data_IF_850426739929
#
_entry.id   IF_850426739929
#
_cell.length_a   1.000
_cell.length_b   1.000
_cell.length_c   1.000
_cell.angle_alpha   90.00
_cell.angle_beta   90.00
_cell.angle_gamma   90.00
#
_symmetry.space_group_name_H-M   'P 1'
#
loop_
_entity.id
_entity.type
_entity.pdbx_description
1 polymer ?
#
# COMPACT_ATOMS: atom_id res chain seq x y z
N UNK A 1 -14.65 -24.39 -0.55
CA UNK A 1 -14.44 -23.69 0.86
C UNK A 1 -15.54 -22.86 0.96
N UNK A 2 -16.65 -22.98 1.73
CA UNK A 2 -17.13 -21.82 1.94
C UNK A 2 -17.20 -20.52 2.56
N UNK A 3 -17.94 -19.73 1.54
CA UNK A 3 -17.59 -18.07 2.16
C UNK A 3 -18.69 -18.09 3.29
N UNK A 4 -18.60 -17.59 4.54
CA UNK A 4 -19.19 -17.79 5.91
C UNK A 4 -20.11 -16.18 5.53
N UNK A 5 -21.38 -16.69 5.62
CA UNK A 5 -22.37 -15.89 5.29
C UNK A 5 -22.08 -14.62 6.21
N UNK A 6 -22.15 -12.86 6.24
CA UNK A 6 -21.66 -12.19 6.92
C UNK A 6 -22.97 -11.80 7.46
N UNK A 7 -23.34 -11.43 8.66
CA UNK A 7 -24.76 -10.78 9.33
C UNK A 7 -25.55 -9.81 8.56
N UNK A 8 -26.80 -10.00 7.70
CA UNK A 8 -27.36 -8.97 7.16
C UNK A 8 -28.17 -8.32 8.24
N UNK A 9 -28.19 -7.07 7.85
CA UNK A 9 -29.10 -6.09 8.77
C UNK A 9 -30.69 -5.69 7.89
N UNK A 10 -31.45 -5.95 8.32
CA UNK A 10 -32.77 -5.92 7.76
C UNK A 10 -33.19 -4.86 6.80
N UNK A 11 -32.97 -4.96 5.46
CA UNK A 11 -33.21 -3.35 4.29
C UNK A 11 -32.91 -2.73 3.47
N UNK A 12 -31.49 -3.51 3.38
CA UNK A 12 -30.44 -3.24 1.90
C UNK A 12 -30.36 -4.31 1.13
N UNK A 13 -30.45 -4.25 -0.18
CA UNK A 13 -30.02 -5.69 -1.26
C UNK A 13 -28.93 -5.41 -1.29
N UNK A 14 -28.34 -6.62 -0.97
CA UNK A 14 -26.94 -6.60 -1.44
C UNK A 14 -26.71 -7.38 -2.74
N UNK A 15 -25.84 -6.55 -3.33
CA UNK A 15 -25.92 -6.37 -5.18
C UNK A 15 -24.25 -6.36 -5.40
N UNK A 16 -24.16 -7.85 -5.78
CA UNK A 16 -22.52 -8.20 -6.31
C UNK A 16 -22.49 -7.59 -7.39
N UNK A 17 -21.92 -6.28 -7.80
CA UNK A 17 -21.75 -5.98 -8.85
C UNK A 17 -20.37 -6.48 -9.75
N UNK A 18 -19.49 -7.10 -9.52
CA UNK A 18 -18.41 -7.75 -9.96
C UNK A 18 -17.46 -8.67 -8.85
N UNK A 19 -17.61 -10.08 -9.83
CA UNK A 19 -17.17 -11.13 -9.07
C UNK A 19 -15.31 -11.17 -8.99
N UNK A 20 -14.75 -10.08 -9.87
CA UNK A 20 -13.52 -9.38 -9.80
C UNK A 20 -13.16 -8.48 -10.37
N UNK A 21 -13.04 -6.91 -9.83
CA UNK A 21 -12.43 -6.24 -10.35
C UNK A 21 -11.06 -5.90 -10.69
N UNK A 22 -10.29 -6.77 -10.42
CA UNK A 22 -8.76 -7.16 -11.18
C UNK A 22 -9.18 -7.49 -12.80
N UNK A 23 -9.58 -8.31 -12.76
CA UNK A 23 -9.69 -9.09 -13.89
C UNK A 23 -8.64 -9.98 -14.40
N UNK A 24 -8.83 -11.13 -12.84
CA UNK A 24 -7.98 -12.12 -13.06
C UNK A 24 -6.17 -11.27 -12.82
N UNK A 25 -5.83 -10.30 -12.61
CA UNK A 25 -4.64 -9.73 -12.15
C UNK A 25 -3.65 -10.07 -10.65
N UNK A 26 -5.65 -10.36 -9.83
CA UNK A 26 -5.05 -10.33 -8.45
C UNK A 26 -4.84 -11.96 -8.23
N UNK A 27 -3.87 -12.19 -7.19
CA UNK A 27 -4.18 -13.55 -6.87
C UNK A 27 -5.42 -14.37 -5.91
N UNK A 28 -5.87 -13.57 -5.21
CA UNK A 28 -7.25 -13.66 -5.02
C UNK A 28 -8.22 -12.71 -5.66
N UNK A 29 -9.27 -13.08 -5.87
CA UNK A 29 -10.18 -12.42 -6.60
C UNK A 29 -10.69 -11.01 -5.73
N UNK A 30 -10.93 -9.85 -6.31
CA UNK A 30 -11.40 -9.13 -6.17
C UNK A 30 -12.96 -8.33 -6.24
N UNK A 31 -13.88 -9.04 -5.36
CA UNK A 31 -15.27 -8.83 -5.21
C UNK A 31 -15.41 -7.00 -5.49
N UNK A 32 -16.98 -6.39 -5.73
CA UNK A 32 -16.74 -5.52 -5.81
C UNK A 32 -18.49 -5.35 -5.58
N UNK A 33 -18.94 -4.65 -4.15
CA UNK A 33 -20.54 -4.96 -3.95
C UNK A 33 -21.10 -3.96 -3.74
N UNK A 34 -22.55 -3.44 -3.51
CA UNK A 34 -23.51 -2.45 -3.10
C UNK A 34 -24.16 -3.05 -2.72
N UNK A 35 -24.05 -2.14 -0.96
CA UNK A 35 -25.49 -2.38 -0.28
C UNK A 35 -25.79 -1.34 0.28
N UNK A 36 -25.53 0.02 -0.59
CA UNK A 36 -26.19 1.04 -0.38
C UNK A 36 -27.08 1.59 -1.14
N UNK A 37 -26.76 2.12 -2.76
CA UNK A 37 -27.33 2.81 -3.69
C UNK A 37 -27.31 1.68 -5.08
N UNK A 38 -27.79 2.20 -6.19
CA UNK A 38 -27.73 2.03 -7.44
C UNK A 38 -26.34 2.11 -8.18
N UNK A 39 -25.36 2.66 -7.23
CA UNK A 39 -23.93 3.09 -8.18
C UNK A 39 -23.67 1.74 -8.75
N UNK A 40 -23.00 1.71 -10.12
CA UNK A 40 -22.46 0.70 -10.74
C UNK A 40 -20.90 1.00 -10.40
N UNK A 41 -20.12 -0.63 -10.21
CA UNK A 41 -18.89 -0.53 -9.72
C UNK A 41 -18.32 0.54 -10.72
N UNK A 42 -16.97 0.91 -9.60
CA UNK A 42 -16.15 1.70 -10.53
C UNK A 42 -15.52 1.00 -11.62
N UNK A 43 -15.41 1.66 -12.95
CA UNK A 43 -15.14 1.17 -14.17
C UNK A 43 -13.65 2.62 -14.72
N UNK A 44 -13.88 3.35 -14.12
CA UNK A 44 -13.19 4.80 -14.48
C UNK A 44 -11.57 4.77 -14.22
N UNK A 45 -10.79 3.40 -14.04
CA UNK A 45 -9.53 3.80 -14.05
C UNK A 45 -9.44 2.23 -14.93
N UNK A 46 -8.33 1.97 -15.27
CA UNK A 46 -7.14 0.69 -15.56
C UNK A 46 -6.43 0.21 -14.39
N UNK A 47 -7.13 -1.16 -14.03
CA UNK A 47 -6.51 -1.90 -12.96
C UNK A 47 -5.34 -2.28 -13.25
N UNK A 48 -3.98 -2.17 -12.52
CA UNK A 48 -2.57 -2.79 -12.73
C UNK A 48 -1.97 -3.20 -11.37
N UNK A 49 -1.28 -3.76 -10.95
CA UNK A 49 -0.71 -4.69 -9.92
C UNK A 49 0.37 -4.36 -9.93
N UNK A 50 1.18 -3.73 -10.94
CA UNK A 50 2.75 -3.02 -10.24
C UNK A 50 2.66 -1.42 -10.87
N UNK A 51 3.66 -0.38 -10.55
CA UNK A 51 3.00 1.09 -11.42
C UNK A 51 3.63 1.06 -12.84
N UNK A 52 3.27 1.90 -13.28
CA UNK A 52 3.09 1.68 -14.87
C UNK A 52 4.18 3.42 -15.26
N UNK A 53 4.63 3.50 -16.00
CA UNK A 53 5.17 4.38 -16.37
C UNK A 53 5.67 5.21 -17.72
N UNK A 54 4.02 6.00 -17.84
CA UNK A 54 3.77 6.48 -19.35
C UNK A 54 4.82 7.12 -20.07
N UNK A 55 5.20 7.90 -19.15
CA UNK A 55 6.97 8.66 -19.30
C UNK A 55 8.25 8.50 -18.81
N UNK A 56 9.25 8.16 -19.73
CA UNK A 56 10.64 8.06 -19.28
C UNK A 56 10.75 8.76 -18.15
N UNK A 57 11.03 7.70 -16.98
CA UNK A 57 11.44 8.15 -15.42
C UNK A 57 13.13 8.09 -15.57
N UNK A 58 14.03 9.17 -15.33
CA UNK A 58 15.55 8.54 -15.44
C UNK A 58 15.65 7.98 -14.18
N UNK A 59 15.78 6.56 -14.56
CA UNK A 59 16.00 5.72 -13.24
C UNK A 59 17.78 5.35 -13.28
N UNK A 60 18.32 5.67 -12.26
CA UNK A 60 19.57 5.07 -11.65
C UNK A 60 19.91 3.44 -11.98
N UNK A 61 19.91 3.19 -13.04
CA UNK A 61 20.19 1.97 -13.33
C UNK A 61 21.97 1.78 -12.69
N UNK A 62 22.81 2.24 -12.07
CA UNK A 62 24.11 2.06 -11.30
C UNK A 62 23.18 1.28 -9.93
N UNK A 63 22.52 2.10 -9.61
CA UNK A 63 22.16 1.52 -8.10
C UNK A 63 21.09 0.47 -8.00
N UNK A 64 20.83 -0.25 -9.23
CA UNK A 64 20.65 -1.50 -9.39
C UNK A 64 21.22 -2.42 -9.58
N UNK A 65 22.64 -1.97 -9.91
CA UNK A 65 24.00 -3.26 -10.08
C UNK A 65 24.56 -3.33 -8.54
N UNK A 66 24.12 -2.45 -7.41
CA UNK A 66 24.77 -2.71 -5.82
C UNK A 66 24.53 -4.55 -5.69
N UNK A 67 25.73 -5.22 -5.59
CA UNK A 67 25.92 -6.53 -5.09
C UNK A 67 24.63 -6.58 -4.35
N UNK A 68 24.27 -7.74 -4.26
CA UNK A 68 22.92 -8.71 -3.37
C UNK A 68 23.90 -8.98 -2.28
N UNK A 69 23.31 -9.95 -1.36
CA UNK A 69 23.92 -10.51 -0.24
C UNK A 69 24.19 -11.66 -0.83
N UNK A 70 25.54 -12.47 -0.57
CA UNK A 70 25.77 -13.59 -0.07
C UNK A 70 25.57 -14.60 0.73
N UNK A 71 24.80 -14.37 1.34
CA UNK A 71 23.90 -15.19 2.48
C UNK A 71 23.70 -16.91 1.82
N UNK A 72 23.99 -17.97 2.35
CA UNK A 72 23.39 -18.94 2.34
C UNK A 72 21.98 -18.75 2.52
N UNK A 73 21.53 -20.07 2.55
CA UNK A 73 19.84 -20.37 2.22
C UNK A 73 19.24 -20.34 3.58
N UNK A 74 18.49 -19.45 3.77
CA UNK A 74 17.64 -19.16 4.81
C UNK A 74 18.55 -18.32 6.50
N UNK A 75 19.36 -17.59 5.97
CA UNK A 75 20.85 -16.90 7.25
C UNK A 75 20.15 -15.88 6.80
N UNK A 76 19.60 -15.13 5.71
CA UNK A 76 19.33 -13.70 5.67
C UNK A 76 18.21 -13.08 6.84
N UNK A 77 19.20 -12.32 7.92
CA UNK A 77 19.36 -11.38 9.03
C UNK A 77 19.06 -12.55 10.44
N UNK A 78 19.55 -13.71 9.99
CA UNK A 78 19.90 -14.38 11.16
C UNK A 78 20.56 -13.61 12.32
N UNK A 79 20.86 -13.90 13.73
CA UNK A 79 21.62 -13.45 14.68
C UNK A 79 22.87 -14.11 14.15
N UNK A 80 23.75 -12.82 13.93
CA UNK A 80 25.50 -13.23 13.64
C UNK A 80 25.44 -13.19 12.25
N UNK A 81 24.47 -13.37 10.91
CA UNK A 81 24.44 -13.31 10.40
C UNK A 81 24.82 -12.02 9.17
N UNK A 82 25.85 -11.25 8.22
CA UNK A 82 26.18 -10.08 7.95
C UNK A 82 25.31 -10.10 6.81
N UNK A 83 23.84 -10.09 6.43
CA UNK A 83 23.24 -9.73 5.39
C UNK A 83 23.23 -8.14 4.91
N UNK A 84 23.84 -8.45 3.91
CA UNK A 84 24.13 -6.62 2.94
C UNK A 84 22.60 -6.07 2.75
N UNK A 85 21.58 -6.55 2.43
CA UNK A 85 20.23 -5.67 2.28
C UNK A 85 19.71 -5.76 4.10
N UNK A 86 19.79 -6.76 4.79
CA UNK A 86 18.99 -6.44 6.34
C UNK A 86 19.61 -5.56 6.73
N UNK A 87 21.54 -5.24 7.03
CA UNK A 87 22.24 -4.13 6.99
C UNK A 87 22.15 -2.48 6.63
N UNK A 88 20.96 -2.60 5.59
CA UNK A 88 21.02 -0.98 4.63
C UNK A 88 19.36 -0.38 5.33
N UNK A 89 17.94 -1.53 6.21
CA UNK A 89 17.72 -1.15 7.09
C UNK A 89 17.72 -1.23 8.23
N UNK A 90 19.07 -1.24 8.55
CA UNK A 90 19.62 -1.28 10.50
C UNK A 90 19.19 -2.87 11.13
N UNK A 91 18.26 -3.64 10.33
CA UNK A 91 18.17 -4.96 10.93
C UNK A 91 16.69 -5.67 10.65
N UNK A 92 16.93 -6.71 10.94
CA UNK A 92 15.92 -7.46 10.30
C UNK A 92 14.34 -7.38 11.01
N UNK A 93 13.32 -6.91 10.56
CA UNK A 93 11.95 -6.47 10.95
C UNK A 93 10.95 -7.65 10.98
N UNK A 94 11.47 -9.21 9.66
CA UNK A 94 10.67 -9.71 9.56
C UNK A 94 10.78 -11.09 11.02
N UNK A 95 9.13 -12.03 11.24
CA UNK A 95 9.53 -12.95 11.49
C UNK A 95 7.75 -13.28 11.14
N UNK A 96 7.83 -15.32 10.40
CA UNK A 96 6.92 -15.68 9.89
C UNK A 96 6.14 -14.99 8.92
N UNK A 97 6.89 -14.08 7.84
CA UNK A 97 6.20 -13.37 6.81
C UNK A 97 5.44 -12.10 7.40
N UNK A 98 5.55 -11.70 8.35
CA UNK A 98 5.18 -10.61 9.30
C UNK A 98 6.45 -9.17 9.52
N UNK A 99 5.54 -8.37 10.15
CA UNK A 99 6.88 -7.15 10.34
C UNK A 99 6.50 -7.52 12.69
N UNK A 100 7.30 -7.35 13.35
CA UNK A 100 8.03 -7.30 14.42
C UNK A 100 6.83 -6.87 15.18
N UNK A 101 6.28 -7.12 16.43
CA UNK A 101 5.56 -6.45 16.89
C UNK A 101 5.93 -4.96 17.57
N UNK A 102 7.31 -5.02 18.03
CA UNK A 102 8.29 -3.70 17.95
C UNK A 102 8.66 -3.07 16.97
N UNK A 103 7.74 -3.03 15.80
CA UNK A 103 8.05 -1.93 14.25
C UNK A 103 7.48 -0.97 14.57
N UNK A 104 8.54 0.64 14.17
CA UNK A 104 8.01 1.27 15.13
C UNK A 104 7.27 2.19 13.43
N UNK A 105 5.17 1.70 13.41
CA UNK A 105 4.49 2.62 12.57
C UNK A 105 4.97 4.07 12.58
N UNK A 106 5.09 4.66 13.39
CA UNK A 106 4.94 5.81 13.53
C UNK A 106 5.65 6.70 12.52
N UNK A 107 7.21 6.18 12.70
CA UNK A 107 8.55 6.62 12.04
C UNK A 107 8.85 5.49 11.57
N UNK A 108 8.62 4.81 9.76
CA UNK A 108 8.84 3.33 10.05
C UNK A 108 10.68 3.45 9.11
N UNK A 109 11.55 2.61 9.20
CA UNK A 109 12.53 2.80 8.59
C UNK A 109 12.42 1.98 7.41
N UNK A 110 13.48 2.79 6.22
CA UNK A 110 13.30 1.64 4.78
C UNK A 110 13.87 0.40 5.17
N UNK A 111 12.86 -0.17 4.72
CA UNK A 111 13.18 -1.81 4.46
C UNK A 111 13.34 -2.15 3.25
N UNK A 112 14.99 -2.92 3.32
CA UNK A 112 15.34 -3.56 1.80
C UNK A 112 15.67 -4.58 2.13
N UNK A 113 14.89 -5.31 0.84
CA UNK A 113 14.37 -6.67 1.18
C UNK A 113 15.71 -7.32 0.12
N UNK A 114 15.81 -8.63 0.11
CA UNK A 114 16.44 -9.50 -0.53
C UNK A 114 15.63 -9.65 -1.84
N UNK A 115 16.37 -9.67 -3.42
CA UNK A 115 15.77 -9.70 -4.42
C UNK A 115 17.11 -10.37 -5.36
N UNK A 116 16.58 -10.65 -6.56
CA UNK A 116 16.73 -11.28 -7.65
C UNK A 116 19.23 -10.65 -8.29
N UNK A 117 19.44 -9.91 -7.55
CA UNK A 117 20.66 -9.35 -7.43
C UNK A 117 20.89 -10.51 -6.26
N UNK A 118 21.06 -10.55 -5.14
CA UNK A 118 21.08 -11.85 -3.59
C UNK A 118 21.42 -13.17 -4.17
N UNK A 119 22.73 -14.16 -3.92
CA UNK A 119 22.69 -15.51 -3.87
C UNK A 119 21.88 -16.47 -3.26
N UNK A 120 21.14 -15.89 -2.18
CA UNK A 120 20.35 -16.18 -1.16
C UNK A 120 18.46 -17.11 -2.33
N UNK A 121 18.40 -18.36 -1.96
CA UNK A 121 16.76 -18.34 -2.41
C UNK A 121 15.78 -17.60 -2.36
N UNK A 122 15.44 -16.91 -3.24
CA UNK A 122 14.25 -16.04 -2.92
C UNK A 122 13.07 -16.52 -2.31
N UNK A 123 12.63 -17.50 -2.67
CA UNK A 123 11.34 -18.32 -2.25
C UNK A 123 11.49 -18.80 -1.03
N UNK A 124 12.79 -18.84 -0.10
CA UNK A 124 12.38 -19.18 0.81
C UNK A 124 13.25 -18.32 2.10
N UNK A 125 13.82 -17.19 1.46
CA UNK A 125 14.73 -16.37 2.11
C UNK A 125 13.92 -15.38 3.48
N UNK A 126 13.33 -15.33 4.18
CA UNK A 126 12.96 -14.64 5.75
C UNK A 126 12.81 -12.97 5.25
N UNK A 127 13.80 -12.24 4.53
CA UNK A 127 13.86 -11.25 3.70
C UNK A 127 13.53 -11.17 2.63
N UNK A 128 12.67 -11.80 2.36
CA UNK A 128 11.86 -11.44 1.15
C UNK A 128 10.07 -11.60 0.96
N UNK A 129 9.81 -11.14 2.03
CA UNK A 129 8.52 -11.27 2.11
C UNK A 129 7.73 -10.98 1.04
N UNK A 130 7.74 -9.06 1.16
CA UNK A 130 6.84 -8.56 -0.08
C UNK A 130 7.39 -9.15 -1.33
N UNK A 131 8.53 -8.88 -1.54
CA UNK A 131 9.05 -9.42 -2.88
C UNK A 131 8.66 -10.63 -3.32
N UNK A 132 8.14 -11.72 -2.80
CA UNK A 132 7.40 -13.33 -3.14
C UNK A 132 6.15 -12.69 -3.05
N UNK A 133 5.21 -11.71 -2.54
CA UNK A 133 3.91 -11.86 -2.65
C UNK A 133 3.06 -10.79 -3.59
N UNK A 134 4.56 -9.72 -4.00
CA UNK A 134 4.30 -9.22 -5.07
C UNK A 134 3.87 -9.68 -6.83
N UNK A 135 4.59 -10.86 -6.52
CA UNK A 135 4.89 -11.78 -7.80
C UNK A 135 3.53 -12.33 -8.16
N UNK A 136 2.50 -12.31 -6.72
CA UNK A 136 1.31 -12.74 -7.20
C UNK A 136 0.09 -11.62 -7.37
N UNK A 137 0.47 -10.51 -7.45
CA UNK A 137 -0.31 -9.68 -7.76
C UNK A 137 -0.05 -8.11 -6.43
N UNK A 138 -0.78 -7.18 -6.31
CA UNK A 138 -0.72 -6.41 -5.31
C UNK A 138 -1.51 -5.69 -3.91
N UNK A 139 -2.97 -6.89 -3.98
CA UNK A 139 -3.37 -6.80 -3.21
C UNK A 139 -3.01 -8.78 -2.21
N UNK A 140 -2.22 -8.70 -1.32
CA UNK A 140 -1.84 -9.77 -0.91
C UNK A 140 -2.15 -10.30 0.46
N UNK A 141 -3.66 -10.06 0.23
CA UNK A 141 -4.75 -10.93 1.41
C UNK A 141 -6.26 -10.66 0.89
N UNK A 142 -6.79 -11.35 1.01
CA UNK A 142 -8.42 -11.35 0.62
C UNK A 142 -9.12 -10.36 1.05
N UNK A 143 -8.89 -9.54 0.11
CA UNK A 143 -10.39 -8.43 0.13
C UNK A 143 -11.83 -7.87 -0.78
N UNK A 144 -12.47 -7.09 -0.44
CA UNK A 144 -13.57 -6.88 -1.61
C UNK A 144 -14.00 -5.27 -1.44
N UNK A 145 -14.22 -4.48 -2.81
CA UNK A 145 -14.23 -3.59 -2.54
C UNK A 145 -16.15 -2.99 -2.39
N UNK A 146 -16.10 -1.77 -1.43
CA UNK A 146 -17.76 -1.82 -1.27
C UNK A 146 -17.87 -0.23 -1.44
N UNK A 147 -19.71 -0.58 -1.57
CA UNK A 147 -20.04 1.25 -1.57
C UNK A 147 -20.05 1.87 -0.30
N UNK A 148 -19.31 2.32 0.50
CA UNK A 148 -19.82 3.19 1.39
C UNK A 148 -20.72 4.02 1.35
N UNK A 149 -21.17 4.26 2.60
CA UNK A 149 -22.47 5.59 2.93
C UNK A 149 -20.98 7.16 2.83
N UNK A 150 -21.80 8.19 2.63
CA UNK A 150 -21.14 9.28 2.82
C UNK A 150 -20.49 9.45 1.45
N UNK A 151 -19.74 10.43 1.39
CA UNK A 151 -18.72 11.00 0.44
C UNK A 151 -17.75 10.25 -0.30
N UNK A 152 -17.20 9.01 1.08
CA UNK A 152 -16.07 8.37 0.43
C UNK A 152 -16.41 7.64 -0.39
N UNK A 153 -18.16 7.38 -0.53
CA UNK A 153 -18.03 6.38 -2.28
C UNK A 153 -17.95 5.16 -2.17
N UNK A 154 -16.35 4.10 -2.38
CA UNK A 154 -15.78 3.02 -2.05
C UNK A 154 -14.99 3.01 -0.82
N UNK A 155 -14.98 2.12 -0.74
CA UNK A 155 -13.97 1.53 0.40
C UNK A 155 -13.51 0.08 0.12
N UNK A 156 -12.54 -0.08 0.49
CA UNK A 156 -12.11 -1.55 0.87
C UNK A 156 -12.13 -2.18 1.85
N UNK A 157 -12.24 -3.37 2.43
CA UNK A 157 -13.15 -4.17 3.24
C UNK A 157 -12.36 -5.66 3.15
N UNK A 158 -11.53 -5.83 4.62
CA UNK A 158 -11.45 -7.21 5.00
C UNK A 158 -12.46 -8.53 4.62
N UNK A 159 -11.79 -9.64 3.60
CA UNK A 159 -12.53 -10.60 3.22
C UNK A 159 -12.62 -11.90 4.19
N UNK A 160 -11.15 -11.69 5.22
CA UNK A 160 -10.49 -12.91 5.73
C UNK A 160 -9.74 -11.73 7.21
N UNK A 161 -9.54 -12.64 8.49
CA UNK A 161 -8.82 -11.99 9.19
C UNK A 161 -7.72 -12.06 8.92
N UNK A 162 -6.93 -10.71 9.47
CA UNK A 162 -5.49 -10.16 8.60
C UNK A 162 -4.64 -9.84 10.96
N UNK A 163 -3.79 -10.61 10.48
CA UNK A 163 -3.19 -10.46 11.72
C UNK A 163 -2.23 -9.43 11.58
N UNK A 164 -2.05 -8.37 12.97
CA UNK A 164 -0.39 -7.79 13.18
C UNK A 164 0.46 -7.87 12.21
N UNK A 165 0.92 -6.70 11.63
CA UNK A 165 2.46 -6.96 10.90
C UNK A 165 2.26 -7.18 9.29
N UNK A 166 1.37 -8.54 9.45
CA UNK A 166 1.11 -8.77 7.98
C UNK A 166 1.01 -7.37 6.90
N UNK A 167 1.36 -8.05 5.49
CA UNK A 167 1.73 -7.02 4.13
C UNK A 167 0.48 -6.79 3.95
N UNK A 168 -0.55 -5.90 3.29
CA UNK A 168 -2.10 -5.97 2.75
C UNK A 168 -2.35 -5.44 1.47
N UNK A 169 -1.61 -4.85 0.95
CA UNK A 169 -1.76 -4.40 -0.16
C UNK A 169 -0.52 -3.36 -0.51
N UNK A 170 -0.06 -3.21 -1.86
CA UNK A 170 0.94 -2.34 -2.57
C UNK A 170 0.04 -1.43 -3.09
N UNK A 171 0.39 -0.02 -2.74
CA UNK A 171 -0.19 1.41 -3.20
C UNK A 171 0.95 1.00 -4.80
N UNK A 172 -0.26 0.82 -5.94
CA UNK A 172 0.47 0.93 -7.23
C UNK A 172 -0.21 1.91 -8.01
N UNK A 173 0.10 2.66 -9.04
CA UNK A 173 -0.39 3.32 -10.08
C UNK A 173 0.74 3.97 -10.85
N UNK A 174 0.30 5.07 -11.91
CA UNK A 174 1.25 5.65 -12.55
C UNK A 174 2.45 6.33 -11.42
N UNK A 175 3.84 5.92 -11.91
CA UNK A 175 4.89 6.90 -11.33
C UNK A 175 5.24 8.30 -12.05
N UNK A 176 5.38 9.10 -11.57
CA UNK A 176 5.56 10.58 -12.11
C UNK A 176 6.38 11.58 -11.17
N UNK A 177 6.83 12.55 -11.87
CA UNK A 177 7.60 13.25 -11.11
C UNK A 177 6.89 14.43 -10.13
N UNK A 178 7.06 14.56 -8.85
CA UNK A 178 6.20 15.23 -8.45
C UNK A 178 5.83 16.38 -8.67
N UNK A 179 6.58 17.40 -9.45
CA UNK A 179 6.37 18.27 -10.01
C UNK A 179 5.40 18.40 -11.05
N UNK A 180 4.76 17.49 -11.73
CA UNK A 180 4.23 17.23 -12.51
C UNK A 180 2.40 16.78 -11.97
N UNK A 181 2.41 16.67 -10.55
CA UNK A 181 1.10 16.62 -9.73
C UNK A 181 0.46 17.51 -9.77
N UNK A 182 0.77 18.81 -9.21
CA UNK A 182 0.21 20.44 -10.11
C UNK A 182 -0.78 20.50 -11.22
N UNK A 183 0.22 19.32 -12.17
CA UNK A 183 -0.81 19.83 -13.07
C UNK A 183 -1.94 19.03 -13.46
N UNK A 184 -2.51 17.80 -12.75
CA UNK A 184 -3.11 16.71 -12.93
C UNK A 184 -4.72 17.60 -12.46
N UNK A 185 -5.87 17.13 -13.07
CA UNK A 185 -6.99 17.66 -12.74
C UNK A 185 -7.50 17.17 -11.39
N UNK A 186 -7.25 16.10 -10.63
CA UNK A 186 -7.52 15.50 -9.47
C UNK A 186 -6.67 14.46 -8.57
N UNK A 187 -6.03 15.11 -7.72
CA UNK A 187 -4.94 14.42 -6.74
C UNK A 187 -4.98 13.99 -5.49
N UNK A 188 -6.57 13.63 -5.71
CA UNK A 188 -7.55 12.56 -4.30
C UNK A 188 -6.43 11.27 -4.41
N UNK A 189 -5.85 10.86 -5.44
CA UNK A 189 -5.17 9.58 -5.73
C UNK A 189 -3.45 9.40 -5.07
N UNK A 190 -3.20 10.69 -5.13
CA UNK A 190 -1.81 10.63 -5.12
C UNK A 190 -1.11 10.27 -3.97
N UNK A 191 0.25 9.79 -4.02
CA UNK A 191 0.81 9.67 -2.45
C UNK A 191 2.33 9.46 -3.43
N UNK A 192 2.88 10.90 -2.50
CA UNK A 192 4.26 11.33 -2.79
C UNK A 192 4.83 10.37 -1.77
N UNK A 193 6.31 9.85 -3.32
CA UNK A 193 7.49 8.72 -2.54
C UNK A 193 8.36 9.86 -2.10
N UNK A 194 8.58 10.99 -0.81
CA UNK A 194 9.47 11.88 -0.68
C UNK A 194 10.53 11.19 0.04
N UNK A 195 11.38 11.32 -0.56
CA UNK A 195 12.96 11.24 0.39
C UNK A 195 13.34 12.10 1.15
N UNK A 196 14.30 11.82 2.08
CA UNK A 196 14.67 13.04 2.74
C UNK A 196 15.99 13.50 2.07
N UNK A 197 15.86 15.41 2.52
CA UNK A 197 16.80 15.65 1.70
C UNK A 197 18.17 15.26 2.02
N UNK A 198 18.38 14.78 2.58
CA UNK A 198 19.93 14.66 3.21
C UNK A 198 20.21 13.24 2.24
N UNK A 199 19.00 12.48 2.51
CA UNK A 199 19.33 10.96 1.26
C UNK A 199 19.04 11.13 -0.35
N UNK A 200 18.84 12.19 -0.65
CA UNK A 200 18.17 12.90 -2.39
C UNK A 200 19.47 13.08 -2.21
N UNK A 201 20.48 13.63 -1.62
CA UNK A 201 21.93 14.37 -2.27
C UNK A 201 22.64 12.92 -2.74
N UNK A 202 22.18 12.19 -2.28
CA UNK A 202 23.02 10.59 -2.09
C UNK A 202 22.27 10.38 -4.24
N UNK A 203 20.81 10.91 -4.47
CA UNK A 203 20.64 10.13 -5.71
C UNK A 203 21.26 11.31 -6.99
N UNK A 204 21.34 10.38 -7.75
CA UNK A 204 21.88 10.93 -9.29
C UNK A 204 20.95 11.60 -10.13
N UNK A 205 19.51 11.85 -9.52
CA UNK A 205 18.80 12.18 -9.96
C UNK A 205 17.82 13.11 -8.71
N UNK A 206 17.76 14.26 -8.24
CA UNK A 206 17.22 15.20 -7.34
C UNK A 206 15.60 15.05 -7.52
N UNK A 207 15.25 14.65 -8.32
CA UNK A 207 13.20 14.93 -8.70
C UNK A 207 12.84 14.08 -7.81
N UNK A 208 12.23 14.48 -6.68
CA UNK A 208 10.92 13.75 -5.96
C UNK A 208 9.85 12.80 -6.97
N UNK A 209 9.44 11.92 -6.49
CA UNK A 209 8.34 11.27 -7.30
C UNK A 209 7.38 11.15 -6.46
N UNK A 210 6.02 10.83 -7.34
CA UNK A 210 4.70 10.43 -6.69
C UNK A 210 4.14 9.44 -7.29
N UNK A 211 3.21 8.27 -6.73
CA UNK A 211 2.18 7.50 -7.37
C UNK A 211 1.04 8.34 -7.48
N UNK A 212 0.35 8.40 -8.74
CA UNK A 212 -1.02 8.69 -9.17
C UNK A 212 -1.97 7.25 -9.25
N UNK A 213 -3.05 6.91 -8.56
CA UNK A 213 -3.87 5.64 -9.04
C UNK A 213 -4.78 6.44 -9.10
N UNK A 214 -5.51 7.66 -10.33
CA UNK A 214 -6.33 8.27 -10.39
C UNK A 214 -6.96 7.36 -11.76
N UNK A 215 -5.85 7.51 -12.69
CA UNK A 215 -5.88 6.13 -14.01
C UNK A 215 -5.85 5.06 -13.88
N UNK A 216 -4.55 4.87 -13.45
CA UNK A 216 -3.71 3.40 -13.30
C UNK A 216 -3.88 3.31 -11.61
N UNK A 217 -4.69 2.02 -11.26
CA UNK A 217 -4.43 2.01 -9.86
C UNK A 217 -5.13 0.45 -9.27
N UNK A 218 -4.22 0.16 -8.27
CA UNK A 218 -4.53 -1.42 -7.88
C UNK A 218 -5.75 -0.96 -6.62
N UNK A 219 -6.41 -2.16 -6.22
CA UNK A 219 -7.37 -2.35 -4.94
C UNK A 219 -6.67 -1.30 -3.88
N UNK A 220 -5.35 -0.80 -3.40
CA UNK A 220 -5.38 0.16 -2.68
C UNK A 220 -5.59 1.46 -2.64
N UNK A 221 -6.05 1.97 -4.40
CA UNK A 221 -7.08 3.39 -3.95
C UNK A 221 -8.21 3.49 -3.58
N UNK A 222 -8.65 1.90 -3.14
CA UNK A 222 -10.21 2.27 -2.23
C UNK A 222 -10.17 2.12 -0.63
N UNK A 223 -8.33 2.19 -0.30
CA UNK A 223 -8.23 2.26 0.66
C UNK A 223 -8.45 4.16 1.48
N UNK A 224 -9.40 4.03 2.23
CA UNK A 224 -10.23 5.49 3.21
C UNK A 224 -9.40 6.12 4.24
N UNK A 225 -8.88 7.47 4.53
CA UNK A 225 -8.41 7.78 5.59
C UNK A 225 -9.33 7.46 6.47
N UNK A 226 -8.57 7.23 7.63
CA UNK A 226 -8.53 7.57 9.06
C UNK A 226 -7.26 7.85 10.19
N UNK A 227 -8.08 8.84 10.73
CA UNK A 227 -7.65 9.29 11.79
C UNK A 227 -6.79 8.24 13.18
N UNK A 228 -7.66 7.08 13.00
CA UNK A 228 -6.86 6.31 13.84
C UNK A 228 -7.11 4.69 12.60
N UNK A 229 -6.01 5.16 11.52
CA UNK A 229 -5.78 3.93 10.86
C UNK A 229 -5.58 2.02 11.59
N UNK A 230 -6.27 1.56 10.73
CA UNK A 230 -5.32 -0.08 11.36
C UNK A 230 -4.66 -0.38 9.95
N UNK A 231 -3.93 0.58 9.04
CA UNK A 231 -3.00 0.43 8.66
C UNK A 231 -2.09 1.28 8.51
N UNK A 232 -0.54 0.96 7.98
CA UNK A 232 0.61 1.69 7.89
C UNK A 232 1.22 1.62 6.76
N UNK A 233 1.47 2.58 5.81
CA UNK A 233 2.27 2.63 5.38
C UNK A 233 3.91 2.65 5.34
N UNK A 234 4.59 1.74 4.45
CA UNK A 234 5.62 1.46 4.56
C UNK A 234 6.14 1.34 3.59
N UNK A 235 7.93 2.25 3.35
CA UNK A 235 8.26 2.23 1.94
C UNK A 235 9.19 0.72 2.05
N UNK A 236 9.28 -0.67 1.53
CA UNK A 236 9.68 -1.06 0.82
C UNK A 236 10.64 -1.67 -0.51
N UNK A 237 11.98 -1.73 -0.02
CA UNK A 237 12.63 -1.92 -1.57
C UNK A 237 13.13 -3.34 -2.06
N UNK A 238 12.07 -3.88 -2.74
CA UNK A 238 12.14 -4.68 -3.74
C UNK A 238 12.51 -5.03 -4.48
N UNK A 239 12.70 -4.37 -5.71
CA UNK A 239 13.58 -4.51 -7.11
C UNK A 239 14.81 -3.45 -7.24
N UNK A 240 14.32 -2.66 -6.58
CA UNK A 240 15.68 -1.45 -7.01
C UNK A 240 16.48 -1.06 -5.39
N UNK A 241 17.09 0.03 -5.58
CA UNK A 241 18.20 0.36 -4.55
C UNK A 241 17.82 1.86 -4.36
N UNK A 242 17.11 1.90 -5.64
CA UNK A 242 17.14 3.53 -6.12
C UNK A 242 15.87 4.50 -4.63
N UNK A 243 16.53 5.28 -3.94
CA UNK A 243 15.88 5.30 -2.70
C UNK A 243 14.56 6.24 -3.18
N UNK A 244 14.49 6.99 -4.51
CA UNK A 244 13.28 7.60 -4.63
C UNK A 244 12.20 6.49 -5.36
N UNK A 245 12.65 4.65 -5.44
CA UNK A 245 11.39 3.85 -5.97
C UNK A 245 11.61 2.70 -5.14
N UNK A 246 10.74 3.59 -3.87
CA UNK A 246 10.15 2.25 -2.60
C UNK A 246 8.69 1.38 -3.00
N UNK A 247 8.92 -0.15 -2.94
CA UNK A 247 7.43 -0.21 -3.18
C UNK A 247 6.65 0.28 -1.97
N UNK A 248 5.43 1.18 -1.65
CA UNK A 248 5.06 1.44 -0.96
C UNK A 248 3.86 0.33 -0.49
N UNK A 249 4.33 -0.58 0.56
CA UNK A 249 3.25 -1.43 1.26
C UNK A 249 2.62 -1.01 2.38
N UNK A 250 1.34 -1.05 2.37
CA UNK A 250 0.09 -1.35 3.51
C UNK A 250 0.51 -2.45 4.44
N UNK A 251 0.61 -1.91 5.71
CA UNK A 251 0.97 -3.29 6.76
C UNK A 251 -0.17 -2.97 8.04
N UNK A 252 -0.58 -4.32 8.44
CA UNK A 252 -1.48 -3.95 9.31
C UNK A 252 -1.52 -3.84 10.66
N UNK A 253 -1.51 -2.96 11.50
CA UNK A 253 -0.70 -2.36 12.70
C UNK A 253 -1.75 -3.26 14.03
N UNK A 254 -3.10 -3.64 13.75
CA UNK A 254 -3.79 -4.22 14.64
C UNK A 254 -4.45 -5.31 14.18
N UNK A 255 -4.86 -6.34 14.61
CA UNK A 255 -5.64 -7.19 14.12
C UNK A 255 -7.29 -6.78 13.38
N UNK A 256 -7.14 -7.30 12.13
CA UNK A 256 -8.09 -6.73 11.39
C UNK A 256 -9.22 -8.24 11.26
N UNK A 257 -10.47 -7.63 11.23
CA UNK A 257 -11.62 -9.07 11.15
C UNK A 257 -12.18 -8.78 9.67
N UNK A 258 -12.79 -9.78 9.42
CA UNK A 258 -13.46 -10.21 8.07
C UNK A 258 -14.47 -9.12 8.27
N UNK A 259 -14.48 -8.45 7.30
CA UNK A 259 -15.73 -6.92 6.97
C UNK A 259 -15.10 -5.92 7.53
N UNK A 260 -14.23 -5.77 8.14
CA UNK A 260 -13.50 -4.52 8.67
C UNK A 260 -12.90 -3.61 7.34
N UNK A 261 -13.22 -2.91 7.58
CA UNK A 261 -12.32 -1.62 6.82
C UNK A 261 -11.22 -1.04 6.56
N UNK A 262 -10.33 -1.41 5.67
CA UNK A 262 -8.88 -1.32 5.78
C UNK A 262 -8.40 0.26 5.50
N UNK A 263 -7.77 1.28 6.60
CA UNK A 263 -7.63 2.23 6.71
C UNK A 263 -6.18 3.03 6.57
N UNK A 264 -5.83 4.05 6.08
CA UNK A 264 -4.09 4.70 6.39
C UNK A 264 -4.45 5.61 6.53
N UNK A 265 -3.40 6.25 7.30
CA UNK A 265 -3.68 8.24 7.62
C UNK A 265 -3.20 8.67 6.20
N UNK A 266 -3.27 9.60 5.59
CA UNK A 266 -3.35 10.30 4.45
C UNK A 266 -2.31 11.07 4.37
N UNK A 267 -1.96 11.95 5.85
CA UNK A 267 -1.07 12.32 6.41
C UNK A 267 -0.97 13.94 6.36
N UNK A 268 -0.74 14.52 7.52
CA UNK A 268 -1.12 16.45 7.36
C UNK A 268 -0.93 17.11 6.03
N UNK A 269 -0.08 16.78 5.47
CA UNK A 269 0.16 17.46 3.76
C UNK A 269 -1.16 17.56 2.90
N UNK A 270 -1.28 15.97 2.60
CA UNK A 270 -2.73 16.28 2.40
C UNK A 270 -4.04 16.57 2.89
N UNK A 271 -4.28 16.82 3.96
CA UNK A 271 -5.23 17.46 4.62
C UNK A 271 -4.99 19.01 4.83
N UNK A 272 -3.95 19.48 4.89
CA UNK A 272 -3.30 20.68 4.94
C UNK A 272 -3.80 21.96 3.16
N UNK A 273 -4.28 20.80 2.22
CA UNK A 273 -4.63 21.09 1.26
C UNK A 273 -6.27 20.68 0.79
N UNK A 274 -6.65 19.91 1.60
CA UNK A 274 -8.12 18.91 0.94
C UNK A 274 -8.80 19.28 1.75
N UNK A 275 -8.88 19.82 3.12
CA UNK A 275 -9.59 20.25 4.33
C UNK A 275 -10.21 21.82 4.32
N UNK A 276 -9.80 22.11 3.00
CA UNK A 276 -10.15 23.23 2.18
C UNK A 276 -11.93 23.44 1.27
N UNK A 277 -11.83 21.96 0.92
CA UNK A 277 -13.14 21.59 0.32
C UNK A 277 -13.78 20.18 1.04
N UNK A 278 -13.10 19.28 1.48
CA UNK A 278 -14.02 18.39 2.26
C UNK A 278 -13.71 18.19 3.63
N UNK A 279 -14.03 17.56 4.37
CA UNK A 279 -14.30 17.19 5.77
C UNK A 279 -13.58 15.67 5.90
N UNK A 280 -12.92 15.36 6.87
CA UNK A 280 -12.83 13.60 7.34
C UNK A 280 -14.37 12.90 7.93
N UNK A 281 -14.53 11.99 7.33
CA UNK A 281 -15.62 11.52 7.61
C UNK A 281 -15.20 9.76 8.33
N UNK A 282 -13.68 10.02 9.03
CA UNK A 282 -13.35 8.70 9.59
C UNK A 282 -14.45 8.44 10.75
N UNK A 283 -15.26 8.68 11.26
CA UNK A 283 -16.03 8.63 12.45
C UNK A 283 -15.15 8.24 13.77
N UNK A 284 -13.89 8.29 13.63
CA UNK A 284 -13.12 8.72 14.67
C UNK A 284 -13.94 10.03 16.00
N UNK A 285 -13.95 9.60 17.32
CA UNK A 285 -13.95 10.50 18.34
C UNK A 285 -12.99 11.58 18.80
N UNK A 286 -11.59 11.14 17.98
CA UNK A 286 -10.31 12.16 17.60
C UNK A 286 -10.12 12.48 16.19
N UNK A 287 -10.97 12.75 15.57
CA UNK A 287 -10.70 13.55 14.32
C UNK A 287 -10.21 14.51 14.14
N UNK A 288 -8.90 14.42 13.59
CA UNK A 288 -8.01 15.77 13.52
C UNK A 288 -8.55 16.39 12.60
N UNK A 289 -9.59 16.10 11.92
CA UNK A 289 -9.39 16.83 10.81
C UNK A 289 -11.37 16.97 10.66
N UNK A 290 -12.15 17.13 11.64
CA UNK A 290 -14.01 17.56 11.94
C UNK A 290 -14.24 18.60 11.00
N UNK A 291 -15.54 18.63 10.05
CA UNK A 291 -16.20 19.77 9.50
C UNK A 291 -15.81 21.18 10.30
N UNK A 292 -15.66 21.86 10.03
CA UNK A 292 -15.52 23.16 10.49
C UNK A 292 -17.48 23.34 11.06
N UNK A 293 -17.91 23.73 12.07
CA UNK A 293 -18.53 24.13 13.00
C UNK A 293 -18.82 25.26 12.30
N UNK A 294 -19.68 25.82 11.09
CA UNK A 294 -20.01 27.43 10.69
C UNK A 294 -20.48 28.02 12.08
N UNK A 295 -19.76 28.61 13.05
CA UNK A 295 -19.89 29.74 14.44
C UNK A 295 -20.55 31.40 13.59
#
# INVERSE_FOLDING_TARGET
MQMSAAIKDKGTPYRLLSNDISNGREYYPVPCVNEVDDEPAPRDFTYVTRHVTPHPLNVDYTIQSLKGCSCAEGECGSEGAACACVSLGVRRWWRGGRLLPSFPYHDPPMLFQCNQTCRCNLKQCPNSVVSRLSERGSLLVPAEVYRERGARAWGLRAAARVPPGAPVALYCGELLPLHHADTRPDDSYMFALEVKPDLLEQCSDKSQLCVDACQYGSAARFINHSCRPNLAPVRVFTHTRDLRLPTVTLFATAPIQPGEQFTFDYGDKFWSVKSKWMKCECGSADCRYPAKTES
#
